data_IF_178728182948
#
_entry.id   IF_178728182948
#
_cell.length_a   1.000
_cell.length_b   1.000
_cell.length_c   1.000
_cell.angle_alpha   90.00
_cell.angle_beta   90.00
_cell.angle_gamma   90.00
#
_symmetry.space_group_name_H-M   'P 1'
#
loop_
_entity.id
_entity.type
_entity.pdbx_description
1 polymer ?
#
# COMPACT_ATOMS: atom_id res chain seq x y z
N UNK A 1 -12.47 15.60 0.32
CA UNK A 1 -12.17 14.93 1.41
C UNK A 1 -11.48 13.01 1.53
N UNK A 2 -12.33 12.65 0.54
CA UNK A 2 -12.33 11.17 -0.07
C UNK A 2 -10.47 11.27 -1.09
N UNK A 3 -10.54 12.02 -1.87
CA UNK A 3 -8.76 12.52 -2.94
C UNK A 3 -7.87 11.97 -1.58
N UNK A 4 -7.90 13.46 -0.93
CA UNK A 4 -6.70 13.31 0.12
C UNK A 4 -6.82 11.89 0.70
N UNK A 5 -7.41 11.31 1.40
CA UNK A 5 -7.49 9.77 2.33
C UNK A 5 -6.79 8.88 1.03
N UNK A 6 -7.48 8.68 -0.05
CA UNK A 6 -6.98 8.27 -1.13
C UNK A 6 -5.45 8.50 -1.66
N UNK A 7 -5.21 9.77 -1.67
CA UNK A 7 -3.52 9.68 -1.74
C UNK A 7 -2.72 9.52 -0.44
N UNK A 8 -3.43 9.41 0.43
CA UNK A 8 -2.86 9.29 1.95
C UNK A 8 -2.80 7.30 2.25
N UNK A 9 -3.75 7.19 1.51
CA UNK A 9 -3.89 5.64 1.59
C UNK A 9 -2.41 5.46 0.61
N UNK A 10 -2.29 5.44 -0.42
CA UNK A 10 -1.81 5.43 -1.38
C UNK A 10 -0.14 5.23 -1.05
N UNK A 11 0.33 6.76 -0.64
CA UNK A 11 1.83 6.66 0.25
C UNK A 11 2.19 5.81 1.30
N UNK A 12 0.93 5.08 2.04
CA UNK A 12 1.08 4.47 3.08
C UNK A 12 1.37 3.00 2.29
N UNK A 13 0.67 2.61 1.20
CA UNK A 13 0.92 1.38 0.18
C UNK A 13 2.70 1.10 0.28
N UNK A 14 3.26 2.30 -0.52
CA UNK A 14 4.24 2.47 -0.52
C UNK A 14 5.04 2.25 0.34
N UNK A 15 5.10 2.86 1.66
CA UNK A 15 5.99 3.02 2.85
C UNK A 15 5.97 0.92 3.39
N UNK A 16 4.67 0.82 3.17
CA UNK A 16 4.25 -0.57 3.60
C UNK A 16 5.41 -1.71 2.96
N UNK A 17 5.17 -1.59 1.67
CA UNK A 17 6.09 -2.07 0.69
C UNK A 17 7.21 -2.39 0.62
N UNK A 18 7.84 -0.69 0.48
CA UNK A 18 9.54 -0.38 1.18
C UNK A 18 9.96 -0.99 2.60
N UNK A 19 8.87 -1.08 3.72
CA UNK A 19 9.41 -1.88 5.09
C UNK A 19 9.34 -3.34 4.79
N UNK A 20 8.30 -4.12 4.13
CA UNK A 20 8.79 -5.42 3.81
C UNK A 20 10.13 -5.95 3.53
N UNK A 21 10.85 -5.02 2.93
CA UNK A 21 12.22 -5.75 2.20
C UNK A 21 13.24 -5.57 3.58
N UNK A 22 12.87 -4.93 4.80
CA UNK A 22 13.48 -5.00 5.75
C UNK A 22 13.22 -6.50 6.71
N UNK A 23 11.89 -7.47 6.25
CA UNK A 23 11.49 -8.18 7.31
C UNK A 23 12.63 -9.82 6.84
N UNK A 24 13.02 -10.28 8.28
CA UNK A 24 13.93 -11.60 8.06
C UNK A 24 12.84 -12.52 7.79
N UNK A 25 11.85 -12.52 7.95
CA UNK A 25 11.04 -13.81 7.61
C UNK A 25 10.50 -14.06 6.26
N UNK A 26 10.60 -14.90 5.31
CA UNK A 26 9.81 -14.59 3.78
C UNK A 26 8.08 -14.38 4.02
N UNK A 27 7.48 -15.08 4.88
CA UNK A 27 6.12 -15.30 5.14
C UNK A 27 5.88 -13.93 5.51
N UNK A 28 6.36 -13.09 6.47
CA UNK A 28 6.15 -11.94 6.73
C UNK A 28 6.58 -10.88 5.71
N UNK A 29 7.74 -10.83 4.93
CA UNK A 29 7.76 -10.34 3.15
C UNK A 29 6.81 -10.65 2.30
N UNK A 30 6.53 -11.16 2.41
CA UNK A 30 5.60 -12.00 0.91
C UNK A 30 3.89 -10.94 1.66
N UNK A 31 3.57 -11.14 2.66
CA UNK A 31 2.14 -11.14 3.72
C UNK A 31 2.25 -9.22 3.77
N UNK A 32 3.63 -8.43 4.00
CA UNK A 32 3.84 -6.99 4.04
C UNK A 32 3.84 -6.56 2.64
N UNK A 33 4.64 -7.06 1.35
CA UNK A 33 4.45 -6.98 0.44
C UNK A 33 3.01 -6.89 -0.43
N UNK A 34 2.36 -8.13 0.10
CA UNK A 34 1.25 -8.22 -0.86
C UNK A 34 -0.21 -7.14 0.23
N UNK A 35 -0.04 -6.66 1.45
CA UNK A 35 -0.46 -5.90 1.92
C UNK A 35 -0.61 -4.69 1.61
N UNK A 36 0.33 -4.24 1.19
CA UNK A 36 1.24 -2.57 0.47
C UNK A 36 0.92 -2.69 -0.86
N UNK A 37 0.79 -3.80 -1.43
CA UNK A 37 0.13 -3.71 -2.91
C UNK A 37 -1.43 -3.27 -2.71
N UNK A 38 -1.96 -4.14 -2.23
CA UNK A 38 -3.31 -3.93 -1.69
C UNK A 38 -3.78 -2.56 -1.68
N UNK A 39 -3.40 -2.00 -0.83
CA UNK A 39 -3.51 -0.50 -0.54
C UNK A 39 -2.96 0.46 -1.53
N UNK A 40 -2.09 0.64 -1.95
CA UNK A 40 -1.26 1.37 -3.58
C UNK A 40 -2.46 1.08 -4.21
N UNK A 41 -3.32 -0.34 -4.95
CA UNK A 41 -3.94 0.03 -5.97
C UNK A 41 -5.18 0.24 -5.49
N UNK A 42 -6.03 -0.08 -4.28
CA UNK A 42 -7.00 0.73 -3.37
C UNK A 42 -7.04 2.24 -3.66
N UNK A 43 -6.10 2.52 -3.21
CA UNK A 43 -5.15 3.94 -3.47
C UNK A 43 -5.83 4.72 -4.49
N UNK A 44 -5.05 4.11 -6.18
CA UNK A 44 -5.08 4.99 -7.30
C UNK A 44 -6.73 4.91 -7.37
N UNK A 45 -7.60 3.23 -7.29
CA UNK A 45 -8.96 3.30 -7.38
C UNK A 45 -9.74 4.04 -7.17
N UNK A 46 -9.87 4.47 -5.67
CA UNK A 46 -10.65 5.87 -5.12
C UNK A 46 -10.02 6.79 -5.88
N UNK A 47 -8.77 7.17 -6.27
CA UNK A 47 -8.59 9.06 -6.84
C UNK A 47 -9.15 9.20 -8.10
N UNK A 48 -8.88 8.17 -8.61
CA UNK A 48 -9.57 8.23 -10.50
C UNK A 48 -10.86 7.90 -10.52
N UNK A 49 -11.74 8.75 -10.34
CA UNK A 49 -13.52 9.00 -11.00
C UNK A 49 -13.89 8.08 -11.81
N UNK A 50 -14.39 7.01 -11.79
CA UNK A 50 -14.86 6.55 -13.43
C UNK A 50 -15.84 7.37 -14.11
#
# INVERSE_FOLDING_TARGET
MQIILSILLFIVGIAVMAVSFKAKKEVVYYALLAAGLVLFFAGIYFIFPK
#
